data_IF_698854023172
#
_entry.id   IF_698854023172
#
_cell.length_a   1.000
_cell.length_b   1.000
_cell.length_c   1.000
_cell.angle_alpha   90.00
_cell.angle_beta   90.00
_cell.angle_gamma   90.00
#
_symmetry.space_group_name_H-M   'P 1'
#
loop_
_entity.id
_entity.type
_entity.pdbx_description
1 polymer ?
#
# COMPACT_ATOMS: atom_id res chain seq x y z
N UNK A 1 5.34 47.58 -56.29
CA UNK A 1 4.64 46.00 -54.99
C UNK A 1 5.06 46.31 -54.12
N UNK A 2 4.06 45.96 -53.15
CA UNK A 2 4.33 45.77 -51.95
C UNK A 2 3.71 44.30 -51.27
N UNK A 3 4.83 43.49 -51.28
CA UNK A 3 4.22 42.16 -50.73
C UNK A 3 4.02 42.23 -49.31
N UNK A 4 2.76 41.89 -49.25
CA UNK A 4 1.93 41.71 -48.25
C UNK A 4 2.38 40.73 -46.44
N UNK A 5 3.71 41.34 -46.06
CA UNK A 5 4.36 40.59 -45.34
C UNK A 5 3.84 40.21 -43.85
N UNK A 6 2.61 40.61 -43.33
CA UNK A 6 1.41 40.09 -42.57
C UNK A 6 1.04 38.62 -42.52
N UNK A 7 0.51 38.91 -43.95
CA UNK A 7 0.10 36.68 -44.35
C UNK A 7 1.08 35.85 -43.78
N UNK A 8 2.59 36.12 -44.71
CA UNK A 8 3.99 35.23 -44.51
C UNK A 8 4.27 35.05 -42.88
N UNK A 9 4.08 35.89 -42.10
CA UNK A 9 4.29 36.06 -40.72
C UNK A 9 3.16 35.08 -39.85
N UNK A 10 2.41 35.14 -40.45
CA UNK A 10 1.13 34.13 -39.83
C UNK A 10 1.41 32.64 -40.16
N UNK A 11 1.21 32.52 -41.45
CA UNK A 11 1.74 30.97 -41.76
C UNK A 11 2.38 30.41 -41.22
N UNK A 12 3.65 31.18 -40.90
CA UNK A 12 5.27 30.81 -40.04
C UNK A 12 4.57 30.36 -38.53
N UNK A 13 4.14 31.02 -37.74
CA UNK A 13 3.55 30.70 -36.75
C UNK A 13 2.59 29.58 -36.58
N UNK A 14 1.57 29.08 -37.21
CA UNK A 14 0.68 28.18 -37.55
C UNK A 14 1.76 27.21 -38.23
N UNK A 15 2.76 27.27 -38.93
CA UNK A 15 3.77 25.67 -38.84
C UNK A 15 4.20 25.35 -38.19
N UNK A 16 5.26 26.37 -37.33
CA UNK A 16 5.97 26.14 -36.35
C UNK A 16 5.06 25.57 -35.09
N UNK A 17 3.79 26.17 -34.68
CA UNK A 17 2.76 25.57 -33.54
C UNK A 17 2.47 24.15 -34.07
N UNK A 18 1.89 23.61 -35.13
CA UNK A 18 1.62 22.90 -35.80
C UNK A 18 2.15 21.53 -35.56
N UNK A 19 4.12 21.60 -35.82
CA UNK A 19 5.26 20.57 -36.30
C UNK A 19 5.23 20.68 -34.87
N UNK A 20 5.27 21.24 -33.81
CA UNK A 20 5.12 21.32 -32.14
C UNK A 20 4.49 20.37 -31.93
N UNK A 21 3.43 20.58 -32.32
CA UNK A 21 2.08 19.80 -30.92
C UNK A 21 2.78 18.26 -32.36
N UNK A 22 2.25 17.54 -33.06
CA UNK A 22 3.21 16.81 -34.07
C UNK A 22 4.38 16.10 -32.92
N UNK A 23 5.02 16.79 -33.25
CA UNK A 23 6.58 16.30 -32.68
C UNK A 23 6.68 15.85 -30.95
N UNK A 24 5.33 16.59 -30.44
CA UNK A 24 5.16 16.34 -29.41
C UNK A 24 3.93 15.26 -28.90
N UNK A 25 3.44 15.12 -29.75
CA UNK A 25 2.34 13.63 -29.88
C UNK A 25 3.16 12.54 -30.29
N UNK A 26 4.16 12.56 -31.22
CA UNK A 26 4.73 11.21 -31.78
C UNK A 26 5.57 11.17 -30.32
N UNK A 27 6.24 11.86 -29.49
CA UNK A 27 7.08 11.50 -28.56
C UNK A 27 6.43 10.70 -26.99
N UNK A 28 5.07 11.59 -27.04
CA UNK A 28 3.82 10.62 -26.41
C UNK A 28 3.65 9.08 -25.77
N UNK A 29 4.33 8.30 -26.86
CA UNK A 29 4.07 6.68 -26.71
C UNK A 29 5.36 6.16 -26.24
N UNK A 30 5.33 6.08 -25.26
CA UNK A 30 6.49 5.26 -24.56
C UNK A 30 6.22 3.75 -25.59
N UNK A 31 7.78 3.31 -25.62
CA UNK A 31 8.01 1.95 -26.57
C UNK A 31 7.43 0.82 -25.47
N UNK A 32 7.49 -0.48 -25.89
CA UNK A 32 7.23 -1.38 -25.32
C UNK A 32 8.64 -2.34 -25.49
N UNK A 33 9.04 -2.64 -24.10
CA UNK A 33 10.46 -3.65 -23.95
C UNK A 33 9.84 -5.29 -23.29
N UNK A 34 10.24 -5.90 -23.78
CA UNK A 34 10.09 -7.34 -23.50
C UNK A 34 11.61 -8.11 -22.62
N UNK A 35 11.13 -8.56 -21.61
CA UNK A 35 11.85 -9.11 -20.75
C UNK A 35 11.62 -10.79 -20.67
N UNK A 36 11.80 -11.71 -21.12
CA UNK A 36 11.96 -13.35 -21.10
C UNK A 36 13.27 -13.62 -21.00
N UNK A 37 13.44 -14.22 -20.04
CA UNK A 37 14.63 -15.35 -19.55
C UNK A 37 14.69 -16.26 -20.01
N UNK A 38 14.47 -16.80 -20.91
CA UNK A 38 13.86 -18.18 -21.50
C UNK A 38 14.50 -17.94 -22.72
N UNK A 39 14.88 -17.12 -23.55
CA UNK A 39 15.27 -16.86 -24.80
C UNK A 39 16.23 -16.15 -24.84
N UNK A 40 17.61 -16.73 -24.64
CA UNK A 40 18.85 -16.49 -25.09
C UNK A 40 19.14 -15.97 -26.38
N UNK A 41 19.56 -14.75 -26.08
CA UNK A 41 19.37 -14.07 -27.60
C UNK A 41 20.73 -13.02 -27.76
N UNK A 42 21.90 -12.84 -28.50
CA UNK A 42 22.99 -12.55 -28.48
C UNK A 42 22.69 -11.01 -28.97
N UNK A 43 22.90 -10.01 -28.33
CA UNK A 43 22.52 -8.69 -28.56
C UNK A 43 20.98 -8.11 -28.94
N UNK A 44 20.30 -8.92 -27.47
CA UNK A 44 19.13 -8.27 -26.96
C UNK A 44 18.84 -7.02 -27.31
N UNK A 45 17.62 -6.63 -27.74
CA UNK A 45 17.31 -4.89 -28.14
C UNK A 45 16.39 -4.92 -27.19
N UNK A 46 15.12 -5.45 -26.69
CA UNK A 46 14.25 -5.53 -26.11
C UNK A 46 13.30 -5.31 -26.92
N UNK A 47 12.96 -6.34 -28.09
CA UNK A 47 11.90 -6.77 -29.19
C UNK A 47 11.49 -8.03 -28.08
N UNK A 48 9.99 -8.61 -28.48
CA UNK A 48 9.33 -9.77 -28.52
C UNK A 48 10.17 -10.80 -29.35
N UNK A 49 10.86 -10.41 -30.29
CA UNK A 49 11.81 -11.56 -31.01
C UNK A 49 13.37 -11.70 -30.05
N UNK A 50 13.50 -10.44 -29.56
CA UNK A 50 14.87 -10.08 -29.03
C UNK A 50 14.88 -9.66 -27.69
N UNK A 51 13.93 -10.39 -26.95
CA UNK A 51 13.87 -9.41 -25.29
C UNK A 51 15.50 -9.67 -24.22
N UNK A 52 14.98 -8.92 -23.45
CA UNK A 52 16.11 -8.72 -22.51
C UNK A 52 15.93 -10.27 -21.56
N UNK A 53 16.82 -10.53 -21.38
CA UNK A 53 16.76 -11.53 -19.99
C UNK A 53 16.64 -11.27 -18.68
N UNK A 54 17.09 -9.87 -18.31
CA UNK A 54 17.03 -9.53 -17.14
C UNK A 54 15.90 -8.20 -17.07
N UNK A 55 15.31 -8.02 -15.65
CA UNK A 55 14.39 -6.75 -15.64
C UNK A 55 15.41 -5.83 -15.77
N UNK A 56 16.71 -6.02 -14.87
CA UNK A 56 17.62 -4.67 -14.86
C UNK A 56 18.14 -4.45 -16.01
N UNK A 57 18.53 -5.06 -16.92
CA UNK A 57 18.74 -4.68 -18.13
C UNK A 57 17.66 -4.04 -19.40
N UNK A 58 16.49 -4.48 -18.88
CA UNK A 58 15.54 -3.52 -19.57
C UNK A 58 15.31 -2.26 -19.10
N UNK A 59 15.19 -2.56 -17.68
CA UNK A 59 15.33 -0.94 -17.09
C UNK A 59 16.39 0.15 -17.37
N UNK A 60 17.16 -0.55 -17.81
CA UNK A 60 18.69 0.03 -18.03
C UNK A 60 18.38 0.68 -19.36
N UNK A 61 17.63 -0.07 -20.11
CA UNK A 61 17.30 0.34 -21.34
C UNK A 61 16.63 1.65 -21.76
N UNK A 62 14.99 1.52 -20.81
CA UNK A 62 13.64 1.81 -20.74
C UNK A 62 14.35 3.83 -20.97
N UNK A 63 13.15 4.24 -20.97
CA UNK A 63 12.98 5.99 -21.09
C UNK A 63 11.80 6.70 -19.84
N UNK A 64 11.37 7.20 -20.02
CA UNK A 64 10.07 7.45 -19.16
C UNK A 64 8.92 7.96 -20.19
N UNK A 65 7.98 7.16 -19.46
CA UNK A 65 6.64 6.25 -20.31
C UNK A 65 6.58 5.01 -21.07
N UNK A 66 7.84 4.95 -21.11
CA UNK A 66 7.99 3.11 -21.37
C UNK A 66 7.00 1.95 -20.96
N UNK A 67 6.85 0.75 -21.83
CA UNK A 67 5.96 0.14 -20.88
C UNK A 67 6.92 -1.37 -20.75
N UNK A 68 7.79 -1.97 -19.48
CA UNK A 68 8.23 -3.05 -19.42
C UNK A 68 7.14 -4.35 -19.39
N UNK A 69 7.15 -5.35 -20.53
CA UNK A 69 6.08 -6.55 -20.17
C UNK A 69 7.33 -7.75 -20.23
N UNK A 70 7.18 -8.17 -18.96
CA UNK A 70 7.56 -9.02 -18.08
C UNK A 70 7.20 -10.68 -18.51
N UNK A 71 7.53 -11.71 -19.17
CA UNK A 71 7.09 -13.02 -19.63
C UNK A 71 6.91 -13.81 -18.52
N UNK A 72 5.88 -14.25 -18.05
CA UNK A 72 5.42 -15.28 -16.93
C UNK A 72 5.67 -16.83 -17.68
N UNK A 73 4.96 -17.07 -18.78
CA UNK A 73 5.18 -18.05 -19.19
C UNK A 73 5.83 -18.57 -20.62
N UNK A 74 6.87 -19.25 -20.72
CA UNK A 74 7.56 -19.65 -22.13
C UNK A 74 7.06 -21.32 -22.60
N UNK A 75 6.56 -21.55 -23.58
CA UNK A 75 6.37 -23.32 -23.71
C UNK A 75 5.99 -23.87 -22.74
N UNK A 76 4.50 -23.29 -22.11
CA UNK A 76 4.24 -24.26 -21.04
C UNK A 76 4.62 -24.53 -19.80
N UNK A 77 6.09 -23.32 -19.37
CA UNK A 77 7.15 -23.45 -18.26
C UNK A 77 6.65 -21.92 -18.17
N UNK A 78 6.59 -21.86 -16.49
CA UNK A 78 6.46 -20.93 -15.47
C UNK A 78 8.21 -20.11 -15.54
N UNK A 79 8.38 -19.05 -15.97
CA UNK A 79 9.23 -17.86 -15.66
C UNK A 79 9.56 -17.77 -14.44
N UNK A 80 10.59 -17.25 -13.55
CA UNK A 80 11.06 -17.21 -12.66
C UNK A 80 11.98 -16.25 -13.04
N UNK A 81 11.80 -15.20 -12.00
CA UNK A 81 13.57 -14.03 -12.05
C UNK A 81 14.12 -13.91 -10.55
N UNK A 82 15.09 -13.82 -10.73
CA UNK A 82 15.49 -13.61 -9.10
C UNK A 82 16.66 -12.69 -9.24
N UNK A 83 16.34 -10.90 -8.92
CA UNK A 83 16.92 -10.02 -8.65
C UNK A 83 15.82 -9.28 -8.37
N UNK A 84 16.72 -8.46 -7.46
CA UNK A 84 16.57 -7.20 -7.25
C UNK A 84 17.10 -6.39 -7.63
N UNK A 85 15.83 -5.19 -8.25
CA UNK A 85 15.90 -3.96 -9.25
C UNK A 85 15.32 -2.72 -8.71
N UNK A 86 16.12 -1.50 -9.22
CA UNK A 86 16.25 -0.11 -8.76
C UNK A 86 15.60 0.39 -10.05
N UNK A 87 14.24 1.29 -9.83
CA UNK A 87 14.02 2.05 -10.76
C UNK A 87 14.17 3.49 -10.91
N UNK A 88 15.12 3.85 -11.24
CA UNK A 88 15.96 5.45 -10.97
C UNK A 88 15.04 6.03 -11.50
N UNK A 89 15.37 7.45 -10.76
CA UNK A 89 13.92 8.49 -10.45
C UNK A 89 13.98 9.37 -12.17
N UNK A 90 15.01 8.87 -12.87
CA UNK A 90 14.26 9.18 -14.35
C UNK A 90 13.88 8.54 -15.17
N UNK A 91 13.01 7.13 -14.47
CA UNK A 91 12.12 6.80 -15.41
C UNK A 91 10.66 7.02 -14.82
N UNK A 92 10.44 8.48 -15.19
CA UNK A 92 9.02 8.47 -14.24
C UNK A 92 8.10 8.03 -15.20
N UNK A 93 6.67 8.00 -14.99
CA UNK A 93 5.82 7.67 -15.73
C UNK A 93 6.14 6.05 -16.39
N UNK A 94 7.06 5.27 -15.95
CA UNK A 94 7.20 4.12 -16.64
C UNK A 94 6.63 2.65 -16.12
N UNK A 95 5.91 1.86 -16.85
CA UNK A 95 4.50 0.57 -16.70
C UNK A 95 5.60 -0.28 -16.35
N UNK A 96 5.59 -1.14 -15.55
CA UNK A 96 5.51 -2.75 -15.44
C UNK A 96 4.59 -3.60 -15.30
N UNK A 97 4.44 -4.26 -16.29
CA UNK A 97 3.15 -5.33 -16.48
C UNK A 97 4.01 -6.65 -16.65
N UNK A 98 2.81 -7.71 -15.95
CA UNK A 98 3.10 -9.38 -16.22
C UNK A 98 2.41 -9.36 -16.92
N UNK A 99 3.32 -10.54 -17.97
CA UNK A 99 1.88 -11.18 -18.92
C UNK A 99 1.98 -12.74 -18.72
N UNK A 100 0.87 -13.21 -17.82
CA UNK A 100 1.00 -14.44 -17.40
C UNK A 100 1.91 -15.31 -16.41
N UNK A 101 1.59 -13.75 -15.07
CA UNK A 101 1.95 -13.77 -13.74
C UNK A 101 3.26 -14.42 -13.78
N UNK A 102 4.49 -13.32 -14.27
CA UNK A 102 5.94 -13.67 -13.98
C UNK A 102 6.38 -13.96 -12.44
N UNK A 103 6.88 -14.70 -11.89
CA UNK A 103 7.81 -14.91 -10.49
C UNK A 103 8.82 -13.94 -10.53
N UNK A 104 8.62 -13.13 -9.48
CA UNK A 104 9.84 -12.32 -9.11
C UNK A 104 9.92 -12.84 -7.82
N UNK A 105 11.34 -14.07 -7.56
CA UNK A 105 11.62 -14.36 -6.20
C UNK A 105 12.90 -13.63 -5.79
N UNK A 106 12.77 -13.69 -4.50
CA UNK A 106 13.91 -13.12 -3.70
C UNK A 106 14.73 -14.03 -3.09
N UNK A 107 14.18 -15.32 -2.87
CA UNK A 107 14.98 -16.74 -2.30
C UNK A 107 16.54 -16.40 -1.97
N UNK A 108 16.92 -16.06 -3.25
CA UNK A 108 18.75 -15.98 -3.89
C UNK A 108 19.45 -14.35 -2.51
N UNK A 109 18.72 -13.83 -2.55
CA UNK A 109 18.87 -12.57 -1.77
C UNK A 109 18.85 -12.47 -0.34
N UNK A 110 18.78 -13.23 0.41
CA UNK A 110 18.69 -13.12 1.88
C UNK A 110 19.91 -12.35 2.51
N UNK A 111 19.43 -10.99 3.13
CA UNK A 111 20.20 -10.01 4.27
C UNK A 111 21.41 -8.94 3.08
N UNK A 112 20.47 -8.87 2.03
CA UNK A 112 21.18 -7.65 1.12
C UNK A 112 21.12 -6.41 1.44
N UNK A 113 21.72 -5.41 1.23
CA UNK A 113 21.89 -4.01 1.32
C UNK A 113 19.88 -3.52 0.40
N UNK A 114 19.35 -3.32 0.59
CA UNK A 114 18.07 -2.85 -0.02
C UNK A 114 17.26 -4.07 -0.40
N UNK A 115 17.13 -4.91 0.60
CA UNK A 115 16.47 -6.53 -0.24
C UNK A 115 15.37 -5.76 -0.79
N UNK A 116 14.29 -5.21 -1.97
CA UNK A 116 13.59 -5.52 -2.47
C UNK A 116 13.23 -5.51 -3.75
N UNK A 117 12.23 -6.60 -4.16
CA UNK A 117 12.29 -6.53 -5.81
C UNK A 117 12.21 -5.62 -6.79
N UNK A 118 11.74 -4.41 -6.35
CA UNK A 118 11.34 -2.90 -6.75
C UNK A 118 11.69 -1.87 -5.67
N UNK A 119 13.20 -1.34 -5.95
CA UNK A 119 13.43 -0.32 -5.19
C UNK A 119 12.80 1.03 -5.95
N UNK A 120 11.91 1.51 -5.81
CA UNK A 120 11.36 2.42 -6.87
C UNK A 120 11.55 3.99 -6.27
N UNK A 121 12.23 4.86 -7.59
CA UNK A 121 13.04 6.35 -6.83
C UNK A 121 11.90 7.10 -7.35
N UNK A 122 11.29 6.97 -8.85
CA UNK A 122 10.04 7.65 -9.92
C UNK A 122 9.27 7.56 -9.48
N UNK A 123 8.54 8.82 -9.94
CA UNK A 123 7.23 9.11 -9.59
C UNK A 123 6.46 8.19 -10.94
N UNK A 124 4.67 8.56 -10.41
CA UNK A 124 4.06 8.10 -11.69
C UNK A 124 4.46 6.50 -11.79
N UNK A 125 5.12 5.74 -11.38
CA UNK A 125 4.82 4.63 -11.37
C UNK A 125 4.01 2.98 -11.73
N UNK A 126 3.95 2.86 -12.82
CA UNK A 126 2.63 1.69 -12.42
C UNK A 126 3.47 0.14 -12.77
N UNK A 127 2.50 -0.63 -11.19
CA UNK A 127 3.35 -2.40 -11.37
C UNK A 127 2.08 -3.11 -11.32
N UNK A 128 1.97 -3.79 -12.42
CA UNK A 128 0.74 -4.86 -12.23
C UNK A 128 1.24 -6.35 -12.84
N UNK A 129 -0.06 -7.12 -12.38
CA UNK A 129 0.37 -8.60 -12.71
C UNK A 129 1.44 -9.54 -12.39
N UNK A 130 2.20 -9.01 -11.37
CA UNK A 130 3.45 -9.65 -10.81
C UNK A 130 2.86 -10.68 -9.80
N UNK A 131 3.62 -11.87 -9.44
CA UNK A 131 4.03 -12.68 -8.35
C UNK A 131 5.44 -12.67 -8.08
N UNK A 132 5.57 -11.86 -6.59
CA UNK A 132 6.50 -11.13 -6.28
C UNK A 132 6.50 -12.13 -4.80
N UNK A 133 7.66 -12.48 -4.30
CA UNK A 133 7.78 -13.75 -3.02
C UNK A 133 9.42 -13.26 -2.38
N UNK A 134 9.38 -14.35 -1.35
CA UNK A 134 10.72 -14.50 -0.19
C UNK A 134 11.38 -13.09 0.06
N UNK A 135 11.45 -11.90 -0.59
CA UNK A 135 12.00 -11.12 0.19
C UNK A 135 11.96 -10.87 1.39
N UNK A 136 13.04 -11.58 2.18
CA UNK A 136 13.02 -11.75 3.47
C UNK A 136 14.49 -11.85 4.40
N UNK A 137 14.38 -10.39 5.31
CA UNK A 137 15.67 -10.33 5.90
C UNK A 137 16.10 -9.18 5.71
N UNK A 138 17.52 -8.86 5.62
CA UNK A 138 18.21 -7.66 5.42
C UNK A 138 17.38 -6.39 5.94
N UNK A 139 17.84 -5.00 4.82
CA UNK A 139 17.59 -4.05 5.09
C UNK A 139 16.95 -3.20 4.02
N UNK A 140 16.39 -2.07 3.93
CA UNK A 140 16.10 -1.11 3.23
C UNK A 140 16.08 0.07 3.63
N UNK A 141 17.58 0.57 3.16
CA UNK A 141 18.81 1.44 3.82
C UNK A 141 18.50 2.75 3.56
N UNK A 142 17.20 2.92 2.21
CA UNK A 142 16.91 4.48 1.71
C UNK A 142 15.41 4.25 2.48
N UNK A 143 15.21 3.78 3.28
CA UNK A 143 13.78 3.49 4.16
C UNK A 143 14.13 3.86 5.57
N UNK A 144 15.21 3.21 6.03
CA UNK A 144 15.62 2.80 7.31
C UNK A 144 15.13 2.08 8.03
N UNK A 145 14.28 0.93 7.21
CA UNK A 145 13.88 0.08 8.01
C UNK A 145 14.44 -1.69 7.70
N UNK A 146 14.44 -2.34 8.43
CA UNK A 146 14.66 -3.66 8.09
C UNK A 146 13.65 -4.65 8.12
N UNK A 147 14.29 -5.34 7.12
CA UNK A 147 13.44 -6.81 6.42
C UNK A 147 13.26 -6.38 4.90
N UNK A 148 12.83 -7.37 4.19
CA UNK A 148 12.65 -7.28 2.55
C UNK A 148 11.51 -6.79 2.11
N UNK A 149 11.44 -6.24 1.11
CA UNK A 149 10.04 -5.66 0.60
C UNK A 149 9.37 -6.39 -0.42
N UNK A 150 8.49 -6.48 -1.25
CA UNK A 150 8.19 -6.29 -2.82
C UNK A 150 8.10 -5.56 -3.40
N UNK A 151 7.56 -4.54 -2.65
CA UNK A 151 7.91 -2.77 -3.84
C UNK A 151 8.19 -2.27 -2.78
N UNK A 152 9.30 -0.86 -2.43
CA UNK A 152 9.63 0.03 -1.50
C UNK A 152 9.96 1.09 -2.39
N UNK A 153 9.13 2.09 -1.87
CA UNK A 153 9.05 3.31 -2.67
C UNK A 153 9.91 4.48 -1.51
N UNK A 154 10.76 4.94 -2.17
CA UNK A 154 11.61 6.49 -1.62
C UNK A 154 10.58 7.00 -1.20
N UNK A 155 10.74 8.01 -0.14
CA UNK A 155 10.66 9.34 0.34
C UNK A 155 9.86 10.24 -0.80
N UNK A 156 8.53 10.84 -0.95
CA UNK A 156 7.93 11.77 -1.15
C UNK A 156 7.46 11.73 -2.88
N UNK A 157 7.41 10.40 -3.41
CA UNK A 157 7.31 9.76 -4.43
C UNK A 157 5.53 10.33 -4.83
N UNK A 158 4.72 10.37 -5.90
CA UNK A 158 3.48 10.75 -6.11
C UNK A 158 3.22 9.75 -7.60
N UNK A 159 1.68 9.46 -6.83
CA UNK A 159 0.77 9.02 -8.54
C UNK A 159 1.42 7.33 -8.86
N UNK A 160 1.87 6.52 -7.89
CA UNK A 160 1.94 5.51 -8.13
C UNK A 160 0.85 4.35 -8.24
N UNK A 161 0.64 3.55 -9.21
CA UNK A 161 -0.23 3.02 -8.96
C UNK A 161 0.14 0.85 -9.05
N UNK A 162 -0.33 0.28 -8.21
CA UNK A 162 0.11 -1.18 -8.00
C UNK A 162 -1.28 -2.04 -7.81
N UNK A 163 -1.20 -3.25 -9.19
CA UNK A 163 -2.61 -3.48 -9.42
C UNK A 163 -2.09 -4.93 -9.39
N UNK A 164 -3.36 -5.69 -9.04
CA UNK A 164 -3.82 -7.30 -9.62
C UNK A 164 -1.95 -7.93 -9.02
N UNK A 165 -1.62 -7.74 -8.44
CA UNK A 165 -0.22 -8.34 -8.02
C UNK A 165 -0.32 -9.60 -6.83
N UNK A 166 0.11 -10.39 -6.96
CA UNK A 166 -0.12 -11.54 -5.85
C UNK A 166 1.76 -11.41 -5.03
N UNK A 167 1.52 -11.32 -3.73
CA UNK A 167 2.62 -10.95 -2.96
C UNK A 167 2.79 -11.83 -1.62
N UNK A 168 3.59 -12.68 -1.69
CA UNK A 168 4.07 -13.78 -0.84
C UNK A 168 5.03 -13.56 0.01
N UNK A 169 5.17 -13.51 1.37
CA UNK A 169 6.15 -14.32 1.95
C UNK A 169 7.49 -13.37 1.82
N UNK A 170 7.03 -11.84 2.08
CA UNK A 170 7.95 -11.20 2.59
C UNK A 170 7.81 -10.56 3.47
N UNK A 171 8.73 -9.46 4.72
CA UNK A 171 8.81 -8.71 5.85
C UNK A 171 7.45 -7.64 5.11
N UNK A 172 7.50 -7.29 4.50
CA UNK A 172 6.96 -6.13 3.59
C UNK A 172 6.15 -6.74 2.39
N UNK A 173 4.87 -6.27 2.19
CA UNK A 173 4.45 -6.08 1.30
C UNK A 173 4.53 -5.06 0.60
N UNK A 174 4.03 -4.02 0.64
CA UNK A 174 4.48 -2.54 0.00
C UNK A 174 4.95 -1.42 1.16
N UNK A 175 5.33 -1.05 0.88
CA UNK A 175 6.30 0.50 1.88
C UNK A 175 6.14 1.83 0.70
N UNK A 176 5.73 2.50 1.42
CA UNK A 176 5.52 3.82 0.85
C UNK A 176 6.24 4.90 1.87
N UNK A 177 7.05 5.68 2.00
CA UNK A 177 7.57 6.95 2.95
C UNK A 177 6.97 7.99 1.96
N UNK A 178 6.24 8.80 2.60
CA UNK A 178 6.03 9.99 2.57
C UNK A 178 4.99 10.04 1.08
N UNK A 179 4.59 9.16 0.44
CA UNK A 179 4.09 9.33 -0.89
C UNK A 179 3.02 9.77 -1.22
N UNK A 180 2.11 10.08 -2.12
CA UNK A 180 1.21 10.93 -2.19
C UNK A 180 0.38 10.22 -3.62
N UNK A 181 -1.01 10.51 -3.46
CA UNK A 181 -1.95 10.10 -4.45
C UNK A 181 -1.72 8.39 -5.16
N UNK A 182 -1.32 7.51 -4.02
CA UNK A 182 -0.96 6.26 -4.70
C UNK A 182 -2.58 5.77 -4.79
N UNK A 183 -2.08 4.31 -5.02
CA UNK A 183 -3.43 3.74 -5.90
C UNK A 183 -3.22 2.44 -5.51
N UNK A 184 -3.96 1.69 -4.60
CA UNK A 184 -3.53 0.00 -4.60
C UNK A 184 -4.53 -0.71 -4.47
N UNK A 185 -4.42 -1.30 -5.86
CA UNK A 185 -5.97 -1.86 -5.54
C UNK A 185 -5.85 -3.36 -6.35
N UNK A 186 -6.92 -4.49 -5.84
CA UNK A 186 -6.97 -5.39 -6.51
C UNK A 186 -5.58 -6.58 -6.25
N UNK A 187 -4.86 -6.33 -5.21
CA UNK A 187 -4.11 -7.04 -5.11
C UNK A 187 -4.35 -8.57 -3.78
N UNK A 188 -3.59 -9.39 -3.94
CA UNK A 188 -3.28 -10.68 -2.84
C UNK A 188 -1.87 -10.81 -2.29
N UNK A 189 -2.48 -9.82 -1.04
CA UNK A 189 -0.97 -9.96 -0.10
C UNK A 189 -1.06 -10.88 1.12
N UNK A 190 0.12 -11.82 0.83
CA UNK A 190 -0.27 -13.46 1.90
C UNK A 190 1.32 -13.42 2.71
N UNK A 191 1.23 -13.59 4.44
CA UNK A 191 2.37 -13.97 5.10
C UNK A 191 2.95 -12.75 4.98
N UNK A 192 3.54 -12.19 6.02
CA UNK A 192 4.28 -10.91 6.70
C UNK A 192 4.92 -11.11 7.67
N UNK A 193 6.12 -12.00 7.40
CA UNK A 193 6.99 -12.30 8.56
C UNK A 193 7.65 -10.92 9.31
N UNK A 194 7.73 -10.48 10.55
CA UNK A 194 8.18 -9.67 11.46
C UNK A 194 9.67 -10.20 11.68
N UNK A 195 10.83 -9.17 11.11
CA UNK A 195 11.76 -9.52 11.45
C UNK A 195 12.01 -9.04 13.57
N UNK A 196 11.24 -7.96 13.98
CA UNK A 196 11.33 -7.96 15.15
C UNK A 196 10.07 -7.54 15.52
N UNK A 197 9.24 -8.18 16.86
CA UNK A 197 7.95 -8.14 17.25
C UNK A 197 7.51 -6.76 17.73
N UNK A 198 6.27 -6.46 17.23
CA UNK A 198 5.57 -5.29 17.84
C UNK A 198 6.56 -3.82 17.06
N UNK A 199 7.55 -3.85 16.38
CA UNK A 199 8.19 -2.85 15.88
C UNK A 199 7.79 -2.51 13.95
N UNK A 200 6.68 -1.98 13.51
CA UNK A 200 6.72 -1.36 12.18
C UNK A 200 8.05 -1.34 10.99
N UNK A 201 8.72 -1.13 11.79
CA UNK A 201 9.92 -0.58 11.22
C UNK A 201 11.21 -1.57 10.89
N UNK A 202 11.03 -2.78 11.56
CA UNK A 202 10.79 -4.25 11.24
C UNK A 202 10.49 -5.67 10.34
N UNK A 203 9.77 -5.10 9.91
CA UNK A 203 8.43 -6.13 8.81
C UNK A 203 7.24 -6.53 9.64
N UNK A 204 6.43 -7.39 9.34
CA UNK A 204 5.49 -8.06 9.63
C UNK A 204 4.23 -7.29 9.07
N UNK A 205 4.24 -6.14 8.29
CA UNK A 205 3.01 -5.38 7.47
C UNK A 205 2.99 -6.25 5.60
N UNK A 206 1.81 -6.16 5.53
CA UNK A 206 1.32 -6.28 3.91
C UNK A 206 1.42 -5.03 3.48
N UNK A 207 0.53 -3.65 3.84
CA UNK A 207 0.74 -2.12 3.09
C UNK A 207 1.08 -1.48 4.22
N UNK A 208 2.41 -0.71 3.96
CA UNK A 208 2.81 0.64 5.18
C UNK A 208 2.88 1.57 4.19
N UNK A 209 1.89 2.54 4.75
CA UNK A 209 2.04 4.14 4.18
C UNK A 209 2.65 5.03 5.31
N UNK A 210 3.70 5.34 5.12
CA UNK A 210 4.44 6.00 6.43
C UNK A 210 5.05 7.11 6.33
N UNK A 211 5.22 7.87 7.22
CA UNK A 211 5.38 9.27 6.90
C UNK A 211 6.63 9.42 8.31
N UNK A 212 7.92 10.31 8.20
CA UNK A 212 8.65 10.77 9.51
C UNK A 212 8.81 12.23 8.77
N UNK A 213 7.68 12.86 8.10
CA UNK A 213 7.03 14.00 7.66
C UNK A 213 5.86 14.19 8.11
N UNK A 214 4.96 15.28 7.66
CA UNK A 214 4.01 15.84 8.10
C UNK A 214 2.56 15.46 7.30
N UNK A 215 3.35 14.88 5.64
CA UNK A 215 1.96 14.93 4.60
C UNK A 215 1.64 13.25 4.66
N UNK A 216 0.42 12.28 4.13
CA UNK A 216 -0.03 11.55 4.05
C UNK A 216 -1.19 11.39 2.97
N UNK A 217 -1.45 11.92 1.81
CA UNK A 217 -2.56 12.73 1.16
C UNK A 217 -2.93 11.84 -0.34
N UNK A 218 -4.02 12.00 0.14
CA UNK A 218 -4.88 11.34 -1.83
C UNK A 218 -4.47 9.90 -1.56
N UNK A 219 -4.21 8.98 -0.82
CA UNK A 219 -3.86 7.78 -0.95
C UNK A 219 -4.81 6.98 -0.62
N UNK A 220 -5.26 6.30 -1.99
CA UNK A 220 -6.30 4.89 -2.18
C UNK A 220 -5.91 3.63 -2.12
N UNK A 221 -6.14 2.53 -0.61
CA UNK A 221 -5.97 1.57 -0.57
C UNK A 221 -7.41 0.42 -0.73
N UNK A 222 -7.89 -0.15 -1.96
CA UNK A 222 -8.58 -1.17 -1.88
C UNK A 222 -9.85 -0.35 -2.94
N UNK A 223 -10.34 0.52 -3.01
CA UNK A 223 -10.67 1.64 -3.88
C UNK A 223 -12.22 0.47 -4.81
N UNK A 224 -11.90 0.34 -6.07
CA UNK A 224 -13.10 -0.13 -6.95
C UNK A 224 -12.40 -2.03 -6.85
N UNK A 225 -11.70 -2.51 -6.44
CA UNK A 225 -11.29 -3.87 -6.55
C UNK A 225 -10.22 -3.84 -5.33
N UNK A 226 -11.00 -4.79 -4.78
CA UNK A 226 -10.54 -5.26 -2.59
C UNK A 226 -9.29 -5.66 -3.31
N UNK A 227 -8.36 -5.06 -2.45
CA UNK A 227 -7.06 -5.87 -1.61
C UNK A 227 -7.48 -6.90 -1.06
N UNK A 228 -7.02 -8.25 -1.00
CA UNK A 228 -7.10 -9.27 0.47
C UNK A 228 -5.74 -9.44 0.78
N UNK A 229 -5.70 -8.94 2.10
CA UNK A 229 -4.23 -9.21 3.03
C UNK A 229 -4.78 -10.22 4.10
N UNK A 230 -3.88 -10.90 4.19
CA UNK A 230 -3.44 -11.98 5.51
C UNK A 230 -1.91 -12.40 6.09
N UNK A 231 -2.31 -13.21 6.88
CA UNK A 231 -0.81 -13.37 7.73
C UNK A 231 -0.31 -12.43 7.74
N UNK A 232 -0.34 -11.28 8.33
CA UNK A 232 0.56 -10.11 8.63
C UNK A 232 1.00 -10.21 10.26
N UNK A 233 2.07 -10.23 10.84
CA UNK A 233 2.39 -10.27 12.17
C UNK A 233 2.26 -9.83 12.92
N UNK A 234 2.59 -8.27 12.09
CA UNK A 234 2.20 -6.65 12.69
C UNK A 234 0.92 -6.31 12.30
N UNK A 235 0.70 -5.86 11.06
CA UNK A 235 -0.40 -5.18 10.69
C UNK A 235 -0.70 -5.50 9.28
N UNK A 236 -2.12 -5.63 8.51
CA UNK A 236 -2.29 -5.96 7.24
C UNK A 236 -2.09 -4.69 6.68
N UNK A 237 -2.46 -3.59 7.18
CA UNK A 237 -2.14 -2.34 7.03
C UNK A 237 -1.80 -0.89 8.37
N UNK A 238 -0.76 -0.67 7.58
CA UNK A 238 -0.45 0.62 8.53
C UNK A 238 -0.04 2.05 8.06
N UNK A 239 -1.06 2.77 8.50
CA UNK A 239 -0.61 4.55 8.03
C UNK A 239 -0.62 5.63 9.39
N UNK A 240 0.37 6.18 8.95
CA UNK A 240 0.87 7.28 9.79
C UNK A 240 2.32 7.57 9.98
N UNK A 241 2.86 7.73 11.40
CA UNK A 241 3.88 8.20 12.02
C UNK A 241 3.85 7.64 13.25
N UNK A 242 5.24 6.98 13.93
CA UNK A 242 5.46 7.09 15.19
C UNK A 242 6.02 7.96 16.05
N UNK A 243 6.30 9.25 15.06
CA UNK A 243 6.84 10.41 16.40
C UNK A 243 6.18 11.48 15.85
N UNK A 244 5.50 11.84 14.62
CA UNK A 244 5.54 13.14 14.43
C UNK A 244 3.61 13.28 13.93
N UNK A 245 3.00 13.89 14.05
CA UNK A 245 1.47 14.13 13.63
C UNK A 245 1.40 14.62 12.36
N UNK A 246 0.83 13.20 11.23
CA UNK A 246 1.03 12.96 9.87
C UNK A 246 -0.24 14.01 9.38
N UNK A 247 -0.63 14.67 8.50
CA UNK A 247 -1.86 15.31 8.12
C UNK A 247 -1.99 14.10 6.85
N UNK A 248 -3.04 13.51 7.14
CA UNK A 248 -3.93 12.13 6.10
C UNK A 248 -4.66 12.47 5.44
N UNK A 249 -4.56 13.98 4.82
CA UNK A 249 -5.89 14.34 4.19
C UNK A 249 -5.95 13.53 2.85
N UNK A 250 -7.56 13.55 2.67
CA UNK A 250 -8.51 12.33 1.75
C UNK A 250 -7.94 10.83 1.49
N UNK A 251 -7.10 10.54 2.21
CA UNK A 251 -6.50 9.40 2.27
C UNK A 251 -7.82 8.28 2.80
N UNK A 252 -8.04 7.03 1.94
CA UNK A 252 -8.88 6.10 2.20
C UNK A 252 -8.59 5.00 1.94
N UNK A 253 -8.92 4.20 2.89
CA UNK A 253 -8.76 2.37 3.12
C UNK A 253 -10.09 2.13 3.46
N UNK A 254 -10.31 1.48 1.53
CA UNK A 254 -11.78 1.17 1.32
C UNK A 254 -11.57 -0.42 0.70
N UNK A 255 -13.46 -0.81 1.13
CA UNK A 255 -13.29 -2.19 0.32
C UNK A 255 -12.41 -3.23 0.46
N UNK A 256 -11.27 -3.15 1.56
CA UNK A 256 -10.53 -4.72 1.62
C UNK A 256 -10.91 -5.39 2.54
N UNK A 257 -10.62 -7.04 2.15
CA UNK A 257 -11.16 -8.19 3.06
C UNK A 257 -9.44 -8.29 3.74
N UNK A 258 -9.50 -8.34 4.84
CA UNK A 258 -8.37 -8.02 5.38
C UNK A 258 -8.70 -9.45 6.70
N UNK A 259 -7.78 -10.09 6.88
CA UNK A 259 -8.28 -11.72 7.77
C UNK A 259 -7.19 -12.13 8.12
N UNK A 260 -7.31 -13.12 9.03
CA UNK A 260 -6.13 -14.11 9.68
C UNK A 260 -5.19 -13.84 9.92
N UNK A 261 -4.87 -12.33 10.59
CA UNK A 261 -3.70 -11.50 11.04
C UNK A 261 -3.22 -11.92 12.36
N UNK A 262 -1.92 -12.32 12.20
CA UNK A 262 -1.68 -12.39 14.00
C UNK A 262 -1.67 -11.60 14.53
N UNK A 263 -1.40 -10.01 13.91
CA UNK A 263 -1.27 -8.38 14.43
C UNK A 263 -2.66 -8.05 14.16
N UNK A 264 -2.59 -6.77 13.92
CA UNK A 264 -3.44 -6.04 13.42
C UNK A 264 -4.18 -6.40 12.57
N UNK A 265 -5.14 -5.84 12.09
CA UNK A 265 -6.11 -5.61 10.41
C UNK A 265 -5.48 -4.38 9.96
N UNK A 266 -5.63 -3.17 10.51
CA UNK A 266 -5.10 -1.99 10.75
C UNK A 266 -4.63 -1.44 12.05
N UNK A 267 -3.52 -0.59 11.29
CA UNK A 267 -2.84 0.45 12.37
C UNK A 267 -2.61 1.78 11.67
N UNK A 268 -3.67 2.92 13.04
CA UNK A 268 -3.62 3.92 12.16
C UNK A 268 -2.70 4.61 13.18
N UNK A 269 -1.96 5.66 13.12
CA UNK A 269 -0.80 6.21 14.60
C UNK A 269 -0.61 7.80 13.98
N UNK A 270 -0.82 8.49 14.77
CA UNK A 270 -1.05 10.19 14.04
C UNK A 270 -1.06 10.54 13.66
N UNK A 271 -2.78 10.73 13.42
CA UNK A 271 -2.97 11.09 12.00
C UNK A 271 -3.84 12.58 12.29
N UNK A 272 -3.73 13.20 11.74
CA UNK A 272 -4.74 14.48 11.30
C UNK A 272 -5.01 14.61 9.92
N UNK A 273 -6.26 14.95 9.98
CA UNK A 273 -7.24 15.43 8.68
C UNK A 273 -8.24 14.51 7.85
N UNK A 274 -8.97 14.21 6.70
CA UNK A 274 -9.93 13.15 7.08
C UNK A 274 -9.07 11.97 6.04
N UNK A 275 -9.35 10.98 6.83
CA UNK A 275 -8.74 9.72 6.57
C UNK A 275 -10.21 9.01 7.02
N UNK A 276 -10.58 7.85 5.90
CA UNK A 276 -11.83 7.29 5.53
C UNK A 276 -11.30 5.71 5.43
N UNK A 277 -11.82 5.12 6.51
CA UNK A 277 -11.62 3.66 6.65
C UNK A 277 -12.80 3.23 6.34
N UNK A 278 -13.87 2.33 5.41
CA UNK A 278 -15.03 2.36 5.16
C UNK A 278 -15.05 1.11 3.97
N UNK A 279 -15.89 0.22 4.32
CA UNK A 279 -16.93 -0.69 3.45
C UNK A 279 -15.64 -1.95 3.51
N UNK A 280 -14.55 -2.07 4.71
CA UNK A 280 -13.81 -3.21 4.67
C UNK A 280 -14.27 -4.14 5.72
N UNK A 281 -13.80 -5.18 5.57
CA UNK A 281 -14.66 -6.47 5.88
C UNK A 281 -13.26 -7.67 6.35
N UNK A 282 -13.39 -7.13 8.19
CA UNK A 282 -12.41 -7.83 9.06
C UNK A 282 -12.69 -9.24 9.67
N UNK A 283 -11.34 -10.06 9.37
CA UNK A 283 -12.11 -11.30 9.59
C UNK A 283 -10.45 -12.51 10.25
N UNK A 284 -11.11 -12.95 11.63
CA UNK A 284 -9.78 -13.50 12.47
C UNK A 284 -9.07 -12.94 12.60
N UNK A 285 -8.86 -11.33 12.58
CA UNK A 285 -7.62 -10.74 13.13
C UNK A 285 -7.20 -11.15 14.60
N UNK A 286 -5.89 -10.71 14.76
CA UNK A 286 -6.04 -10.64 16.77
C UNK A 286 -6.89 -9.12 17.05
N UNK A 287 -6.39 -8.09 16.46
CA UNK A 287 -7.61 -6.69 16.70
C UNK A 287 -7.96 -6.56 15.33
N UNK A 288 -9.13 -5.74 14.80
CA UNK A 288 -9.63 -5.63 13.50
C UNK A 288 -8.34 -4.50 13.38
N UNK A 289 -8.72 -3.11 14.24
CA UNK A 289 -8.22 -2.25 13.90
C UNK A 289 -7.39 -1.62 15.25
N UNK A 290 -6.75 -0.76 15.23
CA UNK A 290 -5.72 0.45 16.20
C UNK A 290 -5.66 0.64 16.24
N UNK A 291 -6.09 2.44 16.24
CA UNK A 291 -6.28 3.57 16.64
C UNK A 291 -4.81 4.03 17.56
N UNK A 292 -3.29 3.90 17.46
CA UNK A 292 -2.03 4.41 17.79
C UNK A 292 -2.04 5.71 18.01
N UNK A 293 -1.76 6.43 18.88
CA UNK A 293 -1.33 7.61 19.52
C UNK A 293 -2.70 9.00 19.07
N UNK A 294 -2.29 10.15 18.82
CA UNK A 294 -3.13 11.03 18.20
C UNK A 294 -3.93 10.46 17.01
N UNK A 295 -4.82 10.38 16.99
CA UNK A 295 -5.83 9.92 15.67
C UNK A 295 -7.07 11.60 15.44
N UNK A 296 -6.91 12.48 14.85
CA UNK A 296 -8.20 13.27 14.30
C UNK A 296 -8.86 13.10 13.18
N UNK A 297 -9.92 13.59 13.09
CA UNK A 297 -10.65 13.69 12.19
C UNK A 297 -10.43 12.02 10.98
N UNK A 298 -10.36 11.27 11.76
CA UNK A 298 -11.04 9.53 11.11
C UNK A 298 -11.91 9.39 11.03
N UNK A 299 -12.61 8.78 10.52
CA UNK A 299 -13.85 8.42 10.08
C UNK A 299 -13.94 7.02 9.70
N UNK A 300 -14.70 6.06 10.51
CA UNK A 300 -14.76 4.71 10.55
C UNK A 300 -16.30 3.98 10.38
N UNK A 301 -16.33 3.90 9.29
CA UNK A 301 -17.83 3.30 8.67
C UNK A 301 -18.23 2.79 7.92
N UNK A 302 -18.85 1.94 8.09
CA UNK A 302 -19.57 1.03 7.03
C UNK A 302 -18.83 -0.41 6.84
N UNK A 303 -17.91 -0.27 7.75
CA UNK A 303 -16.80 -1.74 7.99
C UNK A 303 -18.18 -3.09 8.55
N UNK A 304 -17.52 -4.01 8.29
CA UNK A 304 -17.81 -5.40 8.74
C UNK A 304 -16.97 -6.11 9.40
N UNK A 305 -17.52 -6.11 10.85
CA UNK A 305 -16.46 -7.08 12.21
C UNK A 305 -16.90 -8.32 11.92
N UNK A 306 -16.26 -9.80 11.37
CA UNK A 306 -16.66 -11.26 11.41
C UNK A 306 -16.52 -11.92 12.84
N UNK A 307 -15.75 -10.82 13.62
CA UNK A 307 -14.94 -11.60 15.04
C UNK A 307 -13.14 -11.32 14.78
N UNK A 308 -12.69 -11.08 16.00
CA UNK A 308 -11.46 -11.01 16.15
C UNK A 308 -11.22 -12.07 16.68
N UNK A 309 -10.06 -12.90 17.03
CA UNK A 309 -9.31 -13.54 17.91
C UNK A 309 -8.95 -13.23 19.73
N UNK A 310 -8.48 -12.36 19.37
CA UNK A 310 -7.83 -12.03 20.16
C UNK A 310 -9.49 -10.46 21.13
N UNK A 311 -8.84 -9.69 22.38
CA UNK A 311 -9.97 -9.62 23.24
C UNK A 311 -10.61 -8.72 22.85
N UNK A 312 -10.46 -7.87 21.73
CA UNK A 312 -10.66 -6.97 21.24
C UNK A 312 -11.26 -6.58 19.52
N UNK A 313 -12.12 -5.99 18.99
CA UNK A 313 -12.42 -5.82 17.70
C UNK A 313 -11.51 -4.24 17.46
N UNK A 314 -11.93 -3.02 17.75
CA UNK A 314 -11.07 -1.97 18.29
C UNK A 314 -10.71 -1.35 19.12
N UNK A 315 -9.02 -1.16 19.52
CA UNK A 315 -8.05 -0.15 20.32
C UNK A 315 -8.10 1.13 19.66
N UNK A 316 -8.30 1.94 20.77
CA UNK A 316 -7.57 3.25 20.44
C UNK A 316 -7.03 3.38 21.66
N UNK A 317 -5.74 4.18 21.39
CA UNK A 317 -4.96 4.82 22.67
C UNK A 317 -6.23 6.21 23.69
N UNK A 318 -5.59 6.63 24.86
CA UNK A 318 -6.93 7.28 25.81
C UNK A 318 -6.93 9.36 25.12
N UNK A 319 -6.76 9.49 23.72
CA UNK A 319 -6.43 10.73 23.26
C UNK A 319 -7.90 10.85 22.13
N UNK A 320 -7.67 9.45 21.79
CA UNK A 320 -9.15 9.24 20.82
C UNK A 320 -10.28 9.45 21.40
N UNK A 321 -11.36 10.16 21.46
CA UNK A 321 -12.20 10.82 22.17
C UNK A 321 -13.44 9.60 22.00
N UNK A 322 -13.43 8.94 23.09
CA UNK A 322 -14.41 8.10 23.85
C UNK A 322 -15.92 7.75 23.20
N UNK A 323 -16.67 9.36 23.08
CA UNK A 323 -17.50 9.27 21.90
C UNK A 323 -17.30 9.13 20.64
N UNK A 324 -16.35 9.22 19.79
CA UNK A 324 -16.14 8.75 18.49
C UNK A 324 -15.77 7.19 18.91
N UNK A 325 -15.21 6.67 19.50
CA UNK A 325 -15.46 5.11 19.24
C UNK A 325 -16.73 4.57 19.80
N UNK A 326 -17.25 5.33 20.77
CA UNK A 326 -18.94 4.56 20.87
C UNK A 326 -19.83 5.09 19.99
N UNK A 327 -19.16 6.10 18.60
CA UNK A 327 -20.15 6.36 17.33
C UNK A 327 -19.49 5.28 16.45
N UNK A 328 -18.10 4.60 15.93
CA UNK A 328 -17.57 3.76 15.45
C UNK A 328 -18.67 2.18 16.04
N UNK A 329 -18.54 1.86 17.39
CA UNK A 329 -19.28 1.00 17.70
C UNK A 329 -21.05 0.50 17.22
N UNK A 330 -21.57 2.00 17.68
CA UNK A 330 -23.08 2.10 17.54
C UNK A 330 -24.01 3.28 16.44
N UNK A 331 -22.91 3.81 15.69
CA UNK A 331 -23.24 4.33 14.67
C UNK A 331 -22.44 4.25 13.41
N UNK A 332 -22.37 4.97 12.75
CA UNK A 332 -21.55 4.86 11.19
C UNK A 332 -22.04 3.35 10.28
N UNK A 333 -23.45 3.15 10.78
CA UNK A 333 -23.19 1.55 9.54
C UNK A 333 -22.75 0.41 10.03
N UNK A 334 -21.54 0.50 10.66
CA UNK A 334 -20.23 -0.33 11.22
C UNK A 334 -21.39 -2.48 11.62
N UNK A 335 -21.25 -3.32 11.02
CA UNK A 335 -22.12 -3.82 11.18
C UNK A 335 -20.72 -5.18 12.28
N UNK A 336 -20.52 -5.92 13.50
CA UNK A 336 -20.20 -6.81 14.07
C UNK A 336 -21.71 -7.69 14.22
N UNK A 337 -20.64 -9.17 13.43
CA UNK A 337 -21.69 -10.52 13.30
C UNK A 337 -21.29 -10.94 14.63
N UNK A 338 -20.45 -10.75 15.68
CA UNK A 338 -20.68 -11.36 16.80
C UNK A 338 -20.77 -10.16 17.42
N UNK A 339 -21.51 -10.84 19.08
CA UNK A 339 -21.32 -9.93 20.21
C UNK A 339 -20.37 -8.78 20.93
N UNK A 340 -20.71 -7.59 20.41
CA UNK A 340 -19.22 -7.13 21.23
C UNK A 340 -19.85 -6.38 22.04
N UNK A 341 -18.88 -5.82 23.29
CA UNK A 341 -18.89 -5.44 24.50
C UNK A 341 -18.04 -3.67 24.36
N UNK A 342 -18.14 -2.85 25.61
CA UNK A 342 -18.22 -1.70 25.84
C UNK A 342 -18.68 -0.98 26.90
N UNK A 343 -17.07 -0.68 27.84
CA UNK A 343 -17.61 -0.17 29.37
C UNK A 343 -18.10 1.31 29.06
N UNK A 344 -18.61 1.85 29.32
CA UNK A 344 -19.86 3.62 28.74
C UNK A 344 -19.55 4.70 30.53
N UNK A 345 -18.91 5.67 30.32
CA UNK A 345 -18.52 6.16 31.62
C UNK A 345 -19.94 6.28 32.46
N UNK A 346 -21.13 6.16 31.93
CA UNK A 346 -22.30 6.03 32.94
C UNK A 346 -23.59 5.73 31.65
N UNK A 347 -24.67 5.32 32.50
CA UNK A 347 -25.74 5.20 32.03
C UNK A 347 -26.47 6.37 31.33
N UNK A 348 -26.95 6.27 29.94
CA UNK A 348 -27.21 6.76 29.26
C UNK A 348 -26.06 8.53 28.28
N UNK A 349 -25.07 7.87 28.48
CA UNK A 349 -23.79 8.58 28.23
C UNK A 349 -22.67 7.77 26.78
N UNK A 350 -23.21 8.49 25.37
CA UNK A 350 -22.50 7.89 24.34
C UNK A 350 -20.97 8.11 23.93
N UNK A 351 -20.38 7.59 25.05
CA UNK A 351 -18.83 7.49 25.46
C UNK A 351 -18.08 6.50 26.33
N UNK A 352 -17.42 5.66 25.61
CA UNK A 352 -16.55 4.59 25.83
C UNK A 352 -15.29 5.15 27.11
N UNK A 353 -15.28 4.02 28.48
CA UNK A 353 -13.99 5.33 29.29
C UNK A 353 -12.95 4.92 28.44
N UNK A 354 -12.00 5.25 29.12
CA UNK A 354 -10.44 4.75 29.53
C UNK A 354 -10.20 3.54 30.22
N UNK A 355 -9.45 2.67 29.99
CA UNK A 355 -8.63 1.63 31.18
C UNK A 355 -7.36 1.22 30.92
N UNK A 356 -6.60 1.65 31.59
CA UNK A 356 -4.93 1.83 31.09
C UNK A 356 -4.54 2.62 30.26
N UNK A 357 -5.00 3.57 29.87
CA UNK A 357 -4.48 4.80 28.98
C UNK A 357 -5.03 3.90 27.13
N UNK A 358 -5.58 3.18 27.62
CA UNK A 358 -6.24 2.31 26.30
C UNK A 358 -8.53 2.58 26.13
N UNK A 359 -8.68 2.70 24.68
CA UNK A 359 -10.31 2.10 24.94
C UNK A 359 -10.45 1.13 24.14
N UNK A 360 -11.52 0.27 24.00
CA UNK A 360 -11.71 -1.06 23.62
C UNK A 360 -12.98 -1.43 23.50
N UNK A 361 -13.38 -1.95 22.05
CA UNK A 361 -14.57 -2.35 21.52
C UNK A 361 -14.10 -3.58 21.85
N UNK A 362 -14.89 -4.74 22.87
CA UNK A 362 -13.95 -6.53 23.34
C UNK A 362 -15.03 -7.11 22.40
N UNK A 363 -14.62 -8.17 22.27
CA UNK A 363 -15.13 -9.59 21.61
C UNK A 363 -15.42 -9.86 22.75
N UNK A 364 -15.65 -10.34 23.93
CA UNK A 364 -16.14 -11.00 24.86
C UNK A 364 -16.63 -9.77 26.43
N UNK A 365 -17.51 -10.31 26.94
CA UNK A 365 -18.44 -9.60 28.26
C UNK A 365 -17.25 -9.28 29.67
N UNK A 366 -16.72 -10.25 29.87
CA UNK A 366 -15.83 -10.25 31.17
C UNK A 366 -14.35 -9.80 30.69
N UNK A 367 -13.85 -9.05 29.43
CA UNK A 367 -13.20 -8.45 29.27
C UNK A 367 -13.29 -6.73 29.83
N UNK A 368 -14.83 -6.76 28.90
CA UNK A 368 -15.04 -5.29 29.00
C UNK A 368 -15.64 -4.56 30.35
N UNK A 369 -15.65 -6.09 31.10
CA UNK A 369 -16.46 -5.41 32.95
C UNK A 369 -15.08 -5.14 33.46
N UNK A 370 -13.70 -5.84 32.87
CA UNK A 370 -12.04 -5.53 33.74
C UNK A 370 -12.14 -3.96 33.44
N UNK A 371 -12.51 -3.41 32.42
CA UNK A 371 -12.20 -2.41 31.81
C UNK A 371 -12.59 -1.12 32.98
N UNK A 372 -14.04 -1.47 34.10
CA UNK A 372 -14.30 -0.61 34.62
C UNK A 372 -15.30 -0.92 36.06
N UNK A 373 -15.28 -2.56 36.00
CA UNK A 373 -16.30 -3.29 36.51
C UNK A 373 -17.20 -3.78 35.95
N UNK A 374 -18.32 -4.01 36.38
CA UNK A 374 -19.38 -4.91 35.95
C UNK A 374 -20.70 -3.60 35.19
N UNK A 375 -20.84 -2.92 36.14
CA UNK A 375 -22.55 -1.59 35.87
C UNK A 375 -22.17 -1.10 34.68
N UNK A 376 -22.99 -0.48 33.67
CA UNK A 376 -22.61 0.15 32.82
C UNK A 376 -21.24 -0.72 31.52
N UNK A 377 -21.82 -1.92 31.69
CA UNK A 377 -20.83 -3.11 29.99
C UNK A 377 -22.20 -3.40 29.46
N UNK A 378 -22.08 -2.10 28.10
CA UNK A 378 -23.34 -2.28 27.15
C UNK A 378 -22.44 -3.83 26.07
N UNK A 379 -23.87 -3.87 25.31
CA UNK A 379 -23.39 -5.10 24.63
C UNK A 379 -24.11 -4.46 23.01
N UNK A 380 -23.41 -4.67 21.90
CA UNK A 380 -23.75 -4.86 20.60
C UNK A 380 -24.27 -6.00 19.66
#
# INVERSE_FOLDING_TARGET
>A
MNLNFGALRIMTKMTVFTVLMILFAVNLFGETIYVNNAIQSSGATGTQTTPFNTIASAIAKAQSGDVILIVGNHDGKQLTYNESVVIPKELESLSINGDNNPIIDGSGEKGSNNNAAFLIKAETVRISNLTVKNFIGGNINELGVKGGAAFAFTAGLKDARIERNIIENCNYGMIFNQNQSLRISGNTLKGFPAVEKNNPKAGGVGIMVFTDNQYIQDNHIGDKSPNTISGAEYAAIYVGSEQVLAFADFTRISNNIIKDNTGYGIVMSSLEGSCILSGNVFEGNKTAIFLKSDNHDTFIEKNTFKGSVGSAEVVTNESYSGAMLYSIWKHFENIFEKPTFAKIEKEGYESIIDSDNLRYIRTNQADAEKDGGSNGVLSK
#
